data_IF_977476750214
#
_entry.id   IF_977476750214
#
_cell.length_a   1.000
_cell.length_b   1.000
_cell.length_c   1.000
_cell.angle_alpha   90.00
_cell.angle_beta   90.00
_cell.angle_gamma   90.00
#
_symmetry.space_group_name_H-M   'P 1'
#
loop_
_entity.id
_entity.type
_entity.pdbx_description
1 polymer ?
#
# COMPACT_ATOMS: atom_id res chain seq x y z
N UNK A 1 -26.57 43.57 -0.02
CA UNK A 1 -26.10 42.81 0.82
C UNK A 1 -25.62 41.39 0.50
N UNK A 2 -24.47 40.95 0.96
CA UNK A 2 -24.14 39.92 -0.11
C UNK A 2 -24.49 39.04 1.44
N UNK A 3 -25.31 38.17 1.20
CA UNK A 3 -25.79 37.06 2.16
C UNK A 3 -24.59 35.41 2.08
N UNK A 4 -23.92 35.84 2.76
CA UNK A 4 -23.16 33.90 2.27
C UNK A 4 -23.76 33.11 2.96
N UNK A 5 -23.56 32.13 2.08
CA UNK A 5 -24.78 31.30 2.19
C UNK A 5 -23.74 30.09 3.46
N UNK A 6 -24.45 29.30 4.52
CA UNK A 6 -23.76 28.56 5.65
C UNK A 6 -23.04 27.19 4.63
N UNK A 7 -23.41 26.92 3.58
CA UNK A 7 -22.59 25.77 2.54
C UNK A 7 -21.16 26.25 2.73
N UNK A 8 -20.11 27.97 2.74
CA UNK A 8 -19.28 28.12 2.84
C UNK A 8 -18.03 27.80 4.20
N UNK A 9 -18.90 27.69 5.26
CA UNK A 9 -18.21 27.73 6.39
C UNK A 9 -17.86 26.04 6.24
N UNK A 10 -18.61 25.33 6.13
CA UNK A 10 -17.93 23.79 6.59
C UNK A 10 -16.74 23.34 5.86
N UNK A 11 -16.50 23.91 4.63
CA UNK A 11 -15.42 23.91 3.46
C UNK A 11 -14.13 23.84 4.50
N UNK A 12 -14.21 25.46 5.22
CA UNK A 12 -12.80 25.60 6.21
C UNK A 12 -12.58 24.55 6.79
N UNK A 13 -13.74 24.47 7.74
CA UNK A 13 -13.66 23.37 8.58
C UNK A 13 -13.17 21.91 8.93
N UNK A 14 -12.84 21.30 7.31
CA UNK A 14 -12.49 20.09 7.21
C UNK A 14 -10.85 20.08 6.99
N UNK A 15 -10.43 21.16 6.50
CA UNK A 15 -9.03 20.89 6.50
C UNK A 15 -8.22 21.13 7.56
N UNK A 16 -9.25 21.72 8.73
CA UNK A 16 -8.15 21.87 9.85
C UNK A 16 -8.16 20.62 10.97
N UNK A 17 -8.48 19.49 10.64
CA UNK A 17 -8.94 18.49 11.50
C UNK A 17 -7.61 17.43 10.87
N UNK A 18 -6.72 17.86 10.61
CA UNK A 18 -5.31 17.32 10.37
C UNK A 18 -4.21 17.25 11.15
N UNK A 19 -4.21 18.05 12.02
CA UNK A 19 -3.30 17.80 13.37
C UNK A 19 -3.61 16.55 14.51
N UNK A 20 -2.74 15.70 13.61
CA UNK A 20 -2.45 15.07 15.01
C UNK A 20 -3.13 13.54 15.05
N UNK A 21 -3.36 12.88 13.57
CA UNK A 21 -3.83 11.60 13.38
C UNK A 21 -2.61 10.53 13.61
N UNK A 22 -2.59 10.25 14.45
CA UNK A 22 -1.24 9.16 14.58
C UNK A 22 -1.16 8.32 13.09
N UNK A 23 0.13 7.92 12.47
CA UNK A 23 -0.41 6.93 11.36
C UNK A 23 -0.94 5.30 11.77
N UNK A 24 -1.86 5.29 11.22
CA UNK A 24 -3.12 4.03 11.54
C UNK A 24 -2.40 3.31 10.29
N UNK A 25 -2.06 2.12 11.30
CA UNK A 25 -1.87 0.64 10.31
C UNK A 25 -3.00 0.17 9.37
N UNK A 26 -2.86 -0.21 8.34
CA UNK A 26 -3.86 -0.35 7.06
C UNK A 26 -3.73 -1.81 6.99
N UNK A 27 -2.39 -2.03 7.08
CA UNK A 27 -2.44 -3.87 6.57
C UNK A 27 -0.45 -3.95 7.10
N UNK A 28 -0.48 -5.26 7.67
CA UNK A 28 0.65 -5.45 8.12
C UNK A 28 1.20 -6.99 7.95
N UNK A 29 2.24 -7.50 6.91
CA UNK A 29 2.11 -9.05 7.27
C UNK A 29 3.44 -9.55 7.13
N UNK A 30 3.79 -11.17 7.20
CA UNK A 30 5.22 -11.59 6.64
C UNK A 30 4.75 -12.34 5.38
N UNK A 31 5.42 -11.98 4.60
CA UNK A 31 5.72 -13.59 3.36
C UNK A 31 6.57 -14.15 3.10
N UNK A 32 6.49 -15.43 3.25
CA UNK A 32 7.61 -16.47 3.48
C UNK A 32 7.87 -16.72 1.83
N UNK A 33 8.89 -17.32 1.07
CA UNK A 33 9.28 -17.56 0.08
C UNK A 33 8.61 -16.50 -1.01
N UNK A 34 8.97 -15.15 -1.29
CA UNK A 34 8.13 -14.07 -2.11
C UNK A 34 8.55 -14.61 -3.29
N UNK A 35 9.99 -14.80 -3.24
CA UNK A 35 10.54 -15.54 -4.91
C UNK A 35 10.02 -16.53 -5.34
N UNK A 36 9.15 -17.80 -4.85
CA UNK A 36 8.79 -18.99 -5.22
C UNK A 36 7.43 -18.64 -5.69
N UNK A 37 6.59 -18.14 -5.86
CA UNK A 37 5.25 -17.31 -6.36
C UNK A 37 3.98 -18.61 -5.51
N UNK A 38 4.51 -19.27 -4.61
CA UNK A 38 3.08 -20.45 -4.28
C UNK A 38 1.91 -20.03 -3.57
N UNK A 39 1.55 -18.52 -3.43
CA UNK A 39 0.37 -17.67 -2.91
C UNK A 39 -0.41 -17.41 -3.75
N UNK A 40 -1.35 -18.63 -4.59
CA UNK A 40 -2.26 -18.63 -5.04
C UNK A 40 -3.78 -18.72 -4.43
N UNK A 41 -4.34 -17.60 -4.98
CA UNK A 41 -6.32 -17.92 -4.29
C UNK A 41 -6.62 -18.62 -5.53
N UNK A 42 -8.18 -18.16 -5.09
CA UNK A 42 -9.15 -19.63 -5.95
C UNK A 42 -9.51 -19.13 -7.13
N UNK A 43 -8.88 -17.69 -8.04
CA UNK A 43 -8.90 -17.95 -9.18
C UNK A 43 -7.50 -17.80 -10.23
N UNK A 44 -6.60 -18.55 -9.01
CA UNK A 44 -5.22 -19.16 -9.26
C UNK A 44 -4.31 -17.37 -9.67
N UNK A 45 -4.72 -16.37 -9.14
CA UNK A 45 -4.00 -14.88 -9.16
C UNK A 45 -3.05 -15.42 -7.78
N UNK A 46 -1.77 -14.71 -7.96
CA UNK A 46 -0.43 -14.80 -7.33
C UNK A 46 -1.12 -13.34 -6.12
N UNK A 47 -1.37 -13.69 -4.96
CA UNK A 47 -1.71 -13.08 -3.79
C UNK A 47 -1.41 -13.58 -2.72
N UNK A 48 0.03 -13.18 -2.15
CA UNK A 48 0.92 -13.57 -1.42
C UNK A 48 0.65 -12.41 0.10
N UNK A 49 -0.10 -11.57 -0.47
CA UNK A 49 -0.76 -10.20 0.61
C UNK A 49 -1.84 -10.53 0.92
N UNK A 50 -2.59 -9.76 2.02
CA UNK A 50 -3.60 -9.64 2.57
C UNK A 50 -4.07 -8.39 1.53
N UNK A 51 -5.39 -8.57 1.14
CA UNK A 51 -6.01 -7.69 0.51
C UNK A 51 -6.23 -6.30 1.60
N UNK A 52 -6.21 -4.70 0.98
CA UNK A 52 -6.66 -3.82 1.74
C UNK A 52 -7.47 -2.69 1.02
N UNK A 53 -8.52 -2.13 1.41
CA UNK A 53 -9.14 -0.93 0.92
C UNK A 53 -8.20 0.30 1.01
N UNK A 54 -7.60 0.96 -0.40
CA UNK A 54 -7.23 2.46 -0.07
C UNK A 54 -8.33 3.47 -1.33
N UNK A 55 -7.94 4.33 -0.04
CA UNK A 55 -9.21 5.79 -0.40
C UNK A 55 -8.47 7.11 -0.98
N UNK A 56 -8.99 7.46 -1.76
CA UNK A 56 -8.79 8.40 -3.01
C UNK A 56 -8.20 9.67 -2.08
N UNK A 57 -6.90 10.16 -2.43
CA UNK A 57 -6.53 11.36 -1.76
C UNK A 57 -6.19 11.11 -0.57
N UNK A 58 -5.90 9.84 -0.02
CA UNK A 58 -5.47 9.43 1.14
C UNK A 58 -3.68 9.05 1.03
N UNK A 59 -2.76 9.52 2.10
CA UNK A 59 -1.65 8.94 1.87
C UNK A 59 -1.47 8.30 2.26
N UNK A 60 -0.17 7.23 2.36
CA UNK A 60 -0.08 5.93 2.31
C UNK A 60 1.69 5.78 2.56
N UNK A 61 2.00 5.03 3.40
CA UNK A 61 3.57 5.11 3.63
C UNK A 61 3.46 3.61 3.47
N UNK A 62 4.52 2.96 2.20
CA UNK A 62 4.89 1.32 2.34
C UNK A 62 6.49 0.80 3.09
N UNK A 63 6.13 0.35 3.41
CA UNK A 63 7.97 0.00 4.24
C UNK A 63 7.69 -1.27 4.10
N UNK A 64 9.11 -2.15 4.03
CA UNK A 64 9.40 -3.37 3.95
C UNK A 64 10.83 -4.10 4.18
N UNK A 65 11.05 -4.68 5.39
CA UNK A 65 12.29 -5.65 5.17
C UNK A 65 12.07 -6.68 4.59
N UNK A 66 13.34 -7.16 3.95
CA UNK A 66 13.93 -8.78 3.46
C UNK A 66 15.00 -9.18 4.20
N UNK A 67 14.85 -10.61 4.57
CA UNK A 67 16.06 -11.15 5.49
C UNK A 67 17.07 -11.48 4.14
N UNK A 68 18.22 -10.85 4.47
CA UNK A 68 19.62 -11.23 3.65
C UNK A 68 20.03 -9.49 3.23
N UNK A 69 21.71 -9.96 3.21
CA UNK A 69 21.97 -8.47 2.70
C UNK A 69 21.66 -7.87 1.45
N UNK A 70 21.58 -8.24 0.59
CA UNK A 70 21.21 -8.12 -0.56
C UNK A 70 19.88 -7.97 -1.13
N UNK A 71 18.62 -7.98 -1.16
CA UNK A 71 17.76 -8.23 -1.76
C UNK A 71 17.25 -7.21 -2.30
N UNK A 72 17.07 -6.46 -3.76
CA UNK A 72 17.09 -5.04 -4.17
C UNK A 72 15.43 -6.02 -4.69
N UNK A 73 14.23 -5.44 -3.71
CA UNK A 73 13.19 -5.82 -4.38
C UNK A 73 12.49 -4.94 -4.67
N UNK A 74 11.42 -4.89 -5.61
CA UNK A 74 9.72 -4.27 -6.12
C UNK A 74 8.79 -4.69 -4.66
N UNK A 75 8.26 -3.78 -4.59
CA UNK A 75 6.70 -3.15 -3.85
C UNK A 75 6.10 -3.34 -4.91
N UNK A 76 4.82 -3.83 -5.49
CA UNK A 76 4.00 -3.23 -6.18
C UNK A 76 2.86 -3.64 -5.29
N UNK A 77 2.06 -2.31 -6.05
CA UNK A 77 0.34 -2.03 -5.39
C UNK A 77 -0.13 -2.92 -6.92
N UNK A 78 -1.10 -4.24 -6.44
CA UNK A 78 -1.94 -4.26 -7.85
C UNK A 78 -3.55 -4.07 -7.22
N UNK A 79 -3.86 -4.04 -8.09
CA UNK A 79 -5.39 -3.97 -7.97
C UNK A 79 -6.09 -5.14 -7.53
N UNK A 80 -6.63 -5.79 -6.74
CA UNK A 80 -7.17 -6.89 -6.51
C UNK A 80 -8.48 -7.25 -7.77
N UNK A 81 -8.93 -6.87 -8.42
CA UNK A 81 -10.11 -7.15 -9.31
C UNK A 81 -9.38 -7.83 -10.66
N UNK A 82 -8.03 -6.64 -10.90
CA UNK A 82 -7.69 -6.46 -12.31
C UNK A 82 -5.97 -7.04 -12.06
N UNK A 83 -5.34 -7.23 -11.41
CA UNK A 83 -4.12 -7.45 -11.16
C UNK A 83 -3.36 -6.49 -12.40
N UNK A 84 -3.92 -5.53 -12.01
CA UNK A 84 -2.87 -4.49 -12.73
C UNK A 84 -2.05 -3.66 -11.69
N UNK A 85 -0.97 -2.88 -11.74
CA UNK A 85 -0.17 -2.22 -11.15
C UNK A 85 -0.33 -0.91 -11.32
N UNK A 86 -1.01 -0.42 -10.19
CA UNK A 86 -1.72 0.84 -9.46
C UNK A 86 -0.34 1.71 -9.03
N UNK A 87 0.24 1.02 -8.58
CA UNK A 87 1.99 1.86 -7.99
C UNK A 87 2.71 0.69 -7.37
N UNK A 88 3.67 1.09 -7.96
CA UNK A 88 5.24 0.85 -7.42
C UNK A 88 6.51 1.45 -7.21
N UNK A 89 7.61 0.82 -5.66
CA UNK A 89 8.77 0.87 -5.46
C UNK A 89 9.56 -0.06 -5.44
N UNK A 90 10.77 0.73 -5.71
CA UNK A 90 12.09 -0.08 -5.17
C UNK A 90 12.91 -0.22 -3.52
N UNK A 91 11.58 1.03 -2.81
CA UNK A 91 12.14 1.36 -1.57
C UNK A 91 10.94 1.73 -1.12
N UNK A 92 10.99 2.28 0.85
CA UNK A 92 9.80 2.32 1.58
C UNK A 92 9.57 4.20 1.13
N UNK A 93 8.35 4.21 1.29
CA UNK A 93 8.05 5.75 1.23
C UNK A 93 6.31 5.63 0.84
N UNK A 94 5.94 6.76 0.83
CA UNK A 94 4.68 7.38 0.48
C UNK A 94 4.02 7.07 -0.89
N UNK A 95 2.69 7.20 -0.67
CA UNK A 95 1.60 7.29 -2.17
C UNK A 95 0.18 7.44 -1.67
N UNK A 96 -0.15 8.33 -2.76
CA UNK A 96 -1.85 8.83 -2.52
C UNK A 96 -2.06 8.46 -3.98
N UNK A 97 -3.24 7.32 -3.35
CA UNK A 97 -4.04 6.91 -4.78
C UNK A 97 -4.92 7.89 -5.36
N UNK A 98 -5.37 7.67 -6.49
CA UNK A 98 -5.85 8.72 -7.58
C UNK A 98 -7.55 8.27 -7.61
N UNK A 99 -7.63 6.92 -7.04
CA UNK A 99 -9.40 6.29 -7.06
C UNK A 99 -8.91 5.48 -5.53
N UNK A 100 -10.43 4.54 -4.98
CA UNK A 100 -10.83 4.17 -3.91
C UNK A 100 -10.38 2.71 -4.52
N UNK A 101 -10.14 1.60 -4.16
CA UNK A 101 -10.44 0.47 -4.70
C UNK A 101 -9.59 -0.71 -3.79
N UNK A 102 -9.70 -1.89 -3.83
CA UNK A 102 -8.98 -3.15 -3.16
C UNK A 102 -7.88 -3.44 -3.89
N UNK A 103 -6.59 -3.22 -2.78
CA UNK A 103 -5.46 -3.37 -3.23
C UNK A 103 -5.08 -4.56 -2.42
N UNK A 104 -3.90 -5.26 -3.22
CA UNK A 104 -3.01 -5.80 -2.56
C UNK A 104 -1.24 -5.90 -2.73
N UNK A 105 -0.24 -6.13 -1.99
CA UNK A 105 0.63 -6.05 -2.35
C UNK A 105 2.06 -7.42 -2.87
N UNK A 106 2.51 -7.04 -3.91
CA UNK A 106 3.21 -7.95 -4.41
C UNK A 106 4.80 -7.57 -4.56
N UNK A 107 5.69 -8.67 -4.11
CA UNK A 107 7.01 -8.16 -4.11
C UNK A 107 7.86 -9.09 -4.86
N UNK A 108 8.55 -8.43 -5.76
CA UNK A 108 9.37 -8.73 -7.48
C UNK A 108 10.56 -8.71 -6.84
N UNK A 109 11.44 -9.97 -6.43
CA UNK A 109 13.06 -10.02 -6.54
C UNK A 109 13.65 -9.54 -7.40
N UNK A 110 14.45 -8.48 -7.76
CA UNK A 110 15.30 -8.47 -9.42
C UNK A 110 16.55 -9.37 -9.30
N UNK A 111 16.79 -10.12 -8.14
CA UNK A 111 18.02 -10.96 -8.18
C UNK A 111 17.41 -12.52 -8.68
N UNK A 112 17.27 -13.21 -9.63
CA UNK A 112 17.28 -14.80 -9.68
C UNK A 112 17.92 -15.00 -8.78
N UNK A 113 17.09 -16.64 -8.23
CA UNK A 113 17.63 -17.80 -7.43
C UNK A 113 17.76 -17.20 -5.94
N UNK A 114 17.99 -15.86 -5.20
CA UNK A 114 17.56 -15.76 -3.64
C UNK A 114 16.09 -15.71 -3.12
N UNK A 115 15.70 -17.58 -3.62
CA UNK A 115 14.41 -17.84 -3.00
C UNK A 115 14.79 -18.56 -1.71
N UNK A 116 13.41 -18.36 -1.29
CA UNK A 116 13.82 -18.43 0.54
C UNK A 116 14.00 -17.41 1.56
N UNK A 117 13.99 -16.09 1.24
CA UNK A 117 13.63 -15.16 1.92
C UNK A 117 12.10 -14.55 2.33
N UNK A 118 11.87 -14.19 3.34
CA UNK A 118 11.18 -13.84 4.16
C UNK A 118 11.26 -12.19 3.83
N UNK A 119 9.80 -11.47 3.43
CA UNK A 119 9.47 -10.39 3.53
C UNK A 119 8.47 -9.38 4.54
N UNK A 120 8.57 -8.75 5.47
CA UNK A 120 8.10 -8.46 6.36
C UNK A 120 7.52 -7.04 6.07
N UNK A 121 6.37 -6.64 5.52
CA UNK A 121 5.71 -5.51 4.86
C UNK A 121 5.17 -4.59 6.34
N UNK A 122 4.78 -3.36 6.59
CA UNK A 122 3.64 -2.68 7.04
C UNK A 122 3.45 -1.24 5.86
N UNK A 123 2.14 -0.91 5.89
CA UNK A 123 1.09 -0.07 5.30
C UNK A 123 1.05 0.67 6.58
N UNK A 124 0.65 2.06 6.17
CA UNK A 124 0.29 2.91 7.04
C UNK A 124 -0.44 4.12 6.54
N UNK A 125 -1.30 4.80 7.08
CA UNK A 125 -1.42 6.36 6.63
C UNK A 125 -0.41 7.05 7.33
N UNK A 126 -0.20 8.26 6.26
CA UNK A 126 0.85 9.43 6.48
C UNK A 126 0.55 10.10 7.57
N UNK A 127 1.85 10.60 8.85
CA UNK A 127 1.27 11.24 9.58
C UNK A 127 0.94 12.84 9.55
#
# INVERSE_FOLDING_TARGET
>A
MYIPTWQSMLTAGLAMSGALKKPKEVASGSIMDYAVEQCLDDDNNQRCSKPFLVTKATCYELSWTTDGAISHTTAEVRDAGSNEIVYYRDTDGQWTPEKGELVYLDFKPKIPGQGNKTVDYTVKTCA
#
